data_IF_291869201938
#
_entry.id   IF_291869201938
#
_cell.length_a   1.000
_cell.length_b   1.000
_cell.length_c   1.000
_cell.angle_alpha   90.00
_cell.angle_beta   90.00
_cell.angle_gamma   90.00
#
_symmetry.space_group_name_H-M   'P 1'
#
loop_
_entity.id
_entity.type
_entity.pdbx_description
1 polymer ?
#
# COMPACT_ATOMS: atom_id res chain seq x y z
N UNK A 1 11.13 4.31 -9.69
CA UNK A 1 11.48 3.95 -8.05
C UNK A 1 10.51 4.48 -7.33
N UNK A 2 9.87 4.16 -6.74
CA UNK A 2 8.86 4.37 -5.57
C UNK A 2 10.50 4.53 -4.18
N UNK A 3 10.03 5.71 -4.14
CA UNK A 3 10.43 6.34 -2.43
C UNK A 3 9.58 5.75 -1.07
N UNK A 4 9.08 5.44 -1.18
CA UNK A 4 8.28 5.02 -0.16
C UNK A 4 7.66 3.35 -0.40
N UNK A 5 7.66 2.51 0.68
CA UNK A 5 7.42 1.13 0.80
C UNK A 5 6.37 0.55 1.90
N UNK A 6 5.23 0.87 1.56
CA UNK A 6 4.34 0.44 2.54
C UNK A 6 3.34 -0.24 2.65
N UNK A 7 4.01 -1.46 3.71
CA UNK A 7 4.18 -2.31 4.26
C UNK A 7 2.69 -2.44 4.73
N UNK A 8 1.83 -3.69 4.56
CA UNK A 8 0.58 -3.64 5.32
C UNK A 8 0.33 -5.89 5.75
N UNK A 9 -0.84 -5.93 6.30
CA UNK A 9 -1.75 -7.07 6.26
C UNK A 9 -2.64 -6.98 6.36
N UNK A 10 -3.66 -7.37 5.50
CA UNK A 10 -4.93 -7.55 6.10
C UNK A 10 -5.81 -8.97 5.64
N UNK A 11 -6.76 -9.39 6.96
CA UNK A 11 -7.82 -10.59 6.65
C UNK A 11 -9.06 -10.14 5.98
N UNK A 12 -9.54 -9.00 6.55
CA UNK A 12 -11.26 -8.88 5.23
C UNK A 12 -11.10 -7.92 4.62
N UNK A 13 -9.78 -7.51 4.08
CA UNK A 13 -9.25 -6.37 3.25
C UNK A 13 -9.88 -4.93 3.48
N UNK A 14 -9.74 -4.33 4.70
CA UNK A 14 -10.57 -3.36 4.70
C UNK A 14 -8.63 -2.24 4.69
N UNK A 15 -7.58 -2.86 5.38
CA UNK A 15 -6.28 -2.29 5.76
C UNK A 15 -6.32 -1.95 4.00
N UNK A 16 -5.82 -3.11 2.94
CA UNK A 16 -5.86 -2.84 1.73
C UNK A 16 -6.52 -1.50 0.76
N UNK A 17 -7.55 -1.39 1.09
CA UNK A 17 -8.15 0.15 1.21
C UNK A 17 -7.84 1.03 1.41
N UNK A 18 -7.40 1.41 2.72
CA UNK A 18 -6.45 2.43 2.99
C UNK A 18 -5.58 2.79 2.38
N UNK A 19 -4.56 1.47 2.39
CA UNK A 19 -3.11 1.61 2.18
C UNK A 19 -3.28 2.04 0.14
N UNK A 20 -4.29 1.66 -0.13
CA UNK A 20 -4.48 2.23 -1.96
C UNK A 20 -5.27 3.55 -1.86
N UNK A 21 -5.73 4.17 -0.57
CA UNK A 21 -6.18 5.39 -0.35
C UNK A 21 -4.79 6.32 -0.56
N UNK A 22 -4.34 5.51 0.75
CA UNK A 22 -3.07 6.47 1.18
C UNK A 22 -2.06 6.55 -0.47
N UNK A 23 -1.83 5.74 -1.33
CA UNK A 23 -1.18 5.66 -2.26
C UNK A 23 -1.59 6.77 -3.59
N UNK A 24 -2.70 7.44 -3.14
CA UNK A 24 -3.82 7.99 -4.45
C UNK A 24 -3.83 9.57 -3.86
N UNK A 25 -2.88 9.49 -2.38
CA UNK A 25 -2.48 11.31 -1.96
C UNK A 25 -1.38 11.52 -2.52
N UNK A 26 -0.57 10.38 -2.84
CA UNK A 26 0.68 10.89 -3.57
C UNK A 26 1.11 10.78 -4.67
N UNK A 27 1.85 11.53 -5.25
CA UNK A 27 2.17 11.06 -6.74
C UNK A 27 2.12 10.06 -7.36
N UNK A 28 2.08 9.64 -8.20
CA UNK A 28 2.49 8.63 -9.22
C UNK A 28 3.71 8.09 -9.38
N UNK A 29 4.27 6.84 -8.59
CA UNK A 29 5.51 6.11 -8.43
C UNK A 29 5.99 6.63 -7.29
N UNK A 30 5.54 7.40 -5.90
CA UNK A 30 5.84 7.67 -4.85
C UNK A 30 6.03 6.42 -3.67
N UNK A 31 4.38 5.66 -4.15
CA UNK A 31 4.37 4.59 -2.79
C UNK A 31 4.33 3.46 -3.84
N UNK A 32 4.81 2.22 -3.38
CA UNK A 32 4.67 1.17 -3.73
C UNK A 32 4.18 0.31 -2.26
N UNK A 33 3.30 -1.23 -2.61
CA UNK A 33 2.72 -1.12 -1.65
C UNK A 33 2.74 -2.97 -1.63
N UNK A 34 3.13 -3.54 -0.53
CA UNK A 34 3.88 -4.51 0.17
C UNK A 34 2.44 -5.34 1.40
N UNK A 35 2.23 -6.48 0.70
CA UNK A 35 1.55 -7.33 1.72
C UNK A 35 1.83 -8.00 2.04
N UNK A 36 1.92 -8.45 2.84
CA UNK A 36 2.61 -9.23 4.18
C UNK A 36 2.12 -10.26 4.28
N UNK A 37 1.08 -10.66 3.89
CA UNK A 37 0.21 -12.10 4.04
C UNK A 37 0.22 -13.12 2.86
N UNK A 38 0.83 -12.46 1.85
CA UNK A 38 1.06 -12.63 0.05
C UNK A 38 2.29 -12.73 0.08
N UNK A 39 3.20 -12.55 0.61
CA UNK A 39 5.15 -12.15 0.56
C UNK A 39 5.49 -13.90 0.51
#
# INVERSE_FOLDING_TARGET
MAKIGLFYTTDTGNTRKIAKRIKKQFAEDEIELFDMAKT
#
